data_IF_872264971228
#
_entry.id   IF_872264971228
#
_cell.length_a   1.000
_cell.length_b   1.000
_cell.length_c   1.000
_cell.angle_alpha   90.00
_cell.angle_beta   90.00
_cell.angle_gamma   90.00
#
_symmetry.space_group_name_H-M   'P 1'
#
loop_
_entity.id
_entity.type
_entity.pdbx_description
1 polymer ?
#
# COMPACT_ATOMS: atom_id res chain seq x y z
N UNK A 1 -18.61 -7.15 -26.66
CA UNK A 1 -17.27 -7.57 -26.40
C UNK A 1 -16.53 -6.14 -24.62
N UNK A 2 -16.64 -7.09 -23.94
CA UNK A 2 -16.14 -6.20 -22.67
C UNK A 2 -14.65 -6.12 -22.99
N UNK A 3 -14.20 -4.87 -23.04
CA UNK A 3 -12.62 -4.55 -22.81
C UNK A 3 -12.69 -4.17 -21.58
N UNK A 4 -11.73 -5.59 -21.20
CA UNK A 4 -11.15 -5.82 -19.70
C UNK A 4 -10.04 -4.64 -19.67
N UNK A 5 -10.18 -3.73 -18.97
CA UNK A 5 -9.40 -2.55 -18.37
C UNK A 5 -8.15 -3.07 -17.57
N UNK A 6 -6.88 -2.53 -18.12
CA UNK A 6 -5.51 -2.78 -17.49
C UNK A 6 -5.73 -2.90 -16.20
N UNK A 7 -5.42 -3.72 -14.84
CA UNK A 7 -5.32 -3.33 -13.86
C UNK A 7 -4.45 -2.23 -13.62
N UNK A 8 -4.44 -1.47 -12.49
CA UNK A 8 -4.23 -0.32 -12.33
C UNK A 8 -3.60 -0.24 -10.87
N UNK A 9 -2.23 -0.27 -10.20
CA UNK A 9 -1.54 0.16 -9.05
C UNK A 9 -1.19 1.77 -9.30
N UNK A 10 -2.12 2.10 -7.87
CA UNK A 10 -1.08 3.54 -7.21
C UNK A 10 -0.54 3.26 -6.59
N UNK A 11 1.04 3.82 -6.24
CA UNK A 11 1.89 4.27 -5.16
C UNK A 11 1.79 5.50 -4.61
N UNK A 12 1.65 5.65 -3.23
CA UNK A 12 1.72 7.10 -3.19
C UNK A 12 2.91 7.24 -2.27
N UNK A 13 3.70 8.29 -2.43
CA UNK A 13 4.80 8.55 -2.72
C UNK A 13 5.29 9.52 -2.20
N UNK A 14 6.42 9.40 -1.52
CA UNK A 14 7.79 10.45 -1.05
C UNK A 14 8.33 10.20 0.48
N UNK A 15 9.10 11.10 0.92
CA UNK A 15 10.31 10.76 1.72
C UNK A 15 9.37 10.49 3.42
N UNK A 16 9.84 9.79 4.47
CA UNK A 16 9.20 9.61 5.52
C UNK A 16 8.52 10.69 6.53
N UNK A 17 7.71 10.63 6.59
CA UNK A 17 7.02 12.17 7.91
C UNK A 17 5.98 12.65 6.54
N UNK A 18 5.62 12.31 5.19
CA UNK A 18 4.94 13.02 4.47
C UNK A 18 3.45 11.94 4.11
N UNK A 19 3.14 11.02 5.03
CA UNK A 19 1.69 10.65 5.50
C UNK A 19 1.75 9.53 4.27
N UNK A 20 2.43 8.84 3.86
CA UNK A 20 1.64 7.82 2.26
C UNK A 20 0.84 6.51 2.79
N UNK A 21 1.17 6.13 4.25
CA UNK A 21 0.27 4.93 4.62
C UNK A 21 -1.22 5.71 5.09
N UNK A 22 -1.04 6.53 5.38
CA UNK A 22 -2.81 7.77 6.07
C UNK A 22 -3.28 7.73 4.99
N UNK A 23 -2.43 8.41 3.91
CA UNK A 23 -3.24 8.79 2.40
C UNK A 23 -3.56 7.47 1.70
N UNK A 24 -2.66 6.56 1.38
CA UNK A 24 -2.72 5.01 1.00
C UNK A 24 -3.98 4.23 1.53
N UNK A 25 -4.55 4.36 2.81
CA UNK A 25 -5.48 4.18 3.26
C UNK A 25 -6.54 4.76 3.26
N UNK A 26 -7.02 5.87 3.33
CA UNK A 26 -7.88 6.45 3.10
C UNK A 26 -7.93 6.68 1.54
N UNK A 27 -7.38 6.79 0.37
CA UNK A 27 -7.46 6.69 -0.95
C UNK A 27 -7.85 5.22 -1.31
N UNK A 28 -7.65 4.36 -0.64
CA UNK A 28 -8.30 2.93 -1.12
C UNK A 28 -8.92 2.85 -0.47
N UNK A 29 -10.05 3.24 0.43
CA UNK A 29 -11.36 3.34 1.47
C UNK A 29 -12.00 4.24 0.40
N UNK A 30 -11.64 5.63 -0.70
CA UNK A 30 -12.14 6.23 -0.93
C UNK A 30 -12.52 5.32 -2.38
N UNK A 31 -12.02 5.12 -2.84
CA UNK A 31 -11.80 4.24 -4.16
C UNK A 31 -12.22 2.53 -4.02
N UNK A 32 -12.38 2.20 -3.10
CA UNK A 32 -13.29 1.04 -2.63
C UNK A 32 -12.61 -0.03 -3.02
N UNK A 33 -10.94 -0.33 -2.63
CA UNK A 33 -9.52 -1.23 -3.48
C UNK A 33 -9.06 -1.74 -2.38
N UNK A 34 -8.06 -2.40 -2.65
CA UNK A 34 -7.39 -3.04 -1.27
C UNK A 34 -6.23 -2.14 -1.51
N UNK A 35 -5.47 -2.06 -0.01
CA UNK A 35 -4.23 -1.02 0.53
C UNK A 35 -3.16 -2.21 0.99
N UNK A 36 -2.41 -1.74 0.69
CA UNK A 36 -0.71 -2.56 1.23
C UNK A 36 0.50 -1.18 1.80
N UNK A 37 0.62 -1.45 3.14
CA UNK A 37 2.11 -0.67 3.06
C UNK A 37 2.93 -1.23 2.84
N UNK A 38 4.01 -0.54 1.93
CA UNK A 38 5.03 -1.26 1.15
C UNK A 38 6.08 -1.56 1.99
N UNK A 39 6.56 -0.50 3.60
CA UNK A 39 7.63 -0.86 4.10
C UNK A 39 7.05 -2.39 4.76
N UNK A 40 6.06 -2.78 4.84
CA UNK A 40 5.84 -4.29 5.79
C UNK A 40 6.30 -5.12 4.32
N UNK A 41 6.68 -4.90 3.33
CA UNK A 41 6.84 -5.68 2.21
C UNK A 41 8.64 -6.17 2.18
N UNK A 42 9.19 -5.15 3.31
CA UNK A 42 11.02 -5.59 3.13
C UNK A 42 11.45 -6.83 3.40
N UNK A 43 12.12 -7.36 2.85
CA UNK A 43 12.64 -8.60 3.21
C UNK A 43 13.60 -8.50 4.66
N UNK A 44 13.67 -9.70 5.12
CA UNK A 44 13.98 -9.37 6.44
C UNK A 44 15.66 -8.91 6.86
N UNK A 45 16.03 -8.81 5.55
CA UNK A 45 17.50 -8.13 5.77
C UNK A 45 17.49 -6.94 5.55
N UNK A 46 16.48 -6.55 5.19
CA UNK A 46 16.40 -5.17 4.73
C UNK A 46 16.33 -4.20 6.46
N UNK A 47 15.00 -4.87 6.47
CA UNK A 47 14.47 -4.46 8.29
C UNK A 47 15.62 -4.79 8.92
N UNK A 48 16.40 -5.68 8.98
CA UNK A 48 17.80 -5.80 10.08
C UNK A 48 18.67 -4.64 9.76
N UNK A 49 19.26 -4.18 8.70
CA UNK A 49 20.09 -3.12 8.16
C UNK A 49 19.60 -1.75 8.46
N UNK A 50 18.08 -1.57 8.25
CA UNK A 50 17.41 -0.20 8.58
C UNK A 50 17.32 0.28 10.15
N UNK A 51 17.49 -1.14 10.82
CA UNK A 51 17.55 -1.04 12.15
C UNK A 51 18.28 -0.62 13.46
N UNK A 52 19.71 -1.38 12.36
CA UNK A 52 20.67 -0.89 12.76
C UNK A 52 21.56 0.62 12.59
N UNK A 53 20.48 1.31 11.98
CA UNK A 53 20.31 3.22 11.28
C UNK A 53 21.29 2.82 10.14
N UNK A 54 21.47 1.77 9.47
CA UNK A 54 22.35 1.73 8.05
C UNK A 54 21.53 2.17 6.59
N UNK A 55 21.32 2.98 5.79
CA UNK A 55 20.59 3.04 4.79
C UNK A 55 20.44 2.08 3.81
N UNK A 56 19.70 1.92 3.04
CA UNK A 56 19.88 0.76 2.15
C UNK A 56 20.26 1.50 1.00
N UNK A 57 20.37 0.72 0.18
CA UNK A 57 21.22 1.33 -1.28
C UNK A 57 20.59 0.13 -2.24
N UNK A 58 20.87 0.61 -3.66
CA UNK A 58 20.03 -0.28 -4.98
C UNK A 58 19.79 -1.86 -4.91
N UNK A 59 20.94 -2.45 -4.23
CA UNK A 59 20.82 -3.57 -4.42
C UNK A 59 19.98 -4.32 -3.41
N UNK A 60 19.77 -3.57 -2.31
CA UNK A 60 19.03 -4.03 -1.20
C UNK A 60 17.50 -3.74 -1.52
N UNK A 61 17.10 -2.62 -2.33
CA UNK A 61 15.75 -2.11 -2.60
C UNK A 61 15.04 -2.78 -4.21
N UNK A 62 15.99 -3.42 -4.57
CA UNK A 62 15.41 -4.02 -5.93
C UNK A 62 14.87 -4.98 -5.97
N UNK A 63 15.31 -6.17 -4.67
CA UNK A 63 14.13 -7.42 -4.66
C UNK A 63 13.21 -6.84 -3.96
N UNK A 64 13.18 -5.74 -2.81
CA UNK A 64 11.59 -5.00 -2.39
C UNK A 64 10.57 -4.46 -3.58
N UNK A 65 11.20 -3.59 -4.17
CA UNK A 65 10.54 -3.28 -5.69
C UNK A 65 9.99 -4.04 -6.30
N UNK A 66 10.27 -5.20 -6.52
CA UNK A 66 10.62 -6.30 -7.50
C UNK A 66 8.85 -6.89 -7.10
N UNK A 67 8.86 -6.94 -5.28
CA UNK A 67 8.08 -7.51 -4.57
C UNK A 67 6.84 -6.89 -4.58
N UNK A 68 6.95 -5.28 -4.14
CA UNK A 68 6.00 -4.54 -4.29
C UNK A 68 5.20 -4.40 -6.01
N UNK A 69 5.80 -4.65 -6.56
CA UNK A 69 5.38 -4.36 -8.41
C UNK A 69 4.32 -5.74 -8.25
N UNK A 70 5.09 -6.92 -7.54
CA UNK A 70 4.56 -8.23 -8.06
C UNK A 70 3.45 -8.43 -7.40
N UNK A 71 2.94 -7.96 -6.06
CA UNK A 71 2.33 -7.45 -5.15
C UNK A 71 0.68 -6.41 -5.76
N UNK A 72 1.23 -5.51 -5.78
CA UNK A 72 0.15 -4.36 -6.94
C UNK A 72 -0.45 -5.30 -8.26
N UNK A 73 0.17 -5.98 -8.50
CA UNK A 73 -0.28 -6.68 -9.88
C UNK A 73 -1.70 -7.75 -9.15
N UNK A 74 -1.00 -8.53 -8.07
CA UNK A 74 -1.88 -9.76 -7.69
C UNK A 74 -3.20 -8.85 -7.07
N UNK A 75 -2.74 -7.92 -6.52
CA UNK A 75 -4.02 -7.29 -5.81
C UNK A 75 -5.32 -6.45 -6.46
N UNK A 76 -4.66 -5.85 -7.76
CA UNK A 76 -5.27 -4.86 -8.91
C UNK A 76 -6.07 -6.30 -9.77
N UNK A 77 -5.79 -7.73 -10.06
CA UNK A 77 -6.21 -8.15 -10.48
C UNK A 77 -6.98 -9.33 -9.46
N UNK A 78 -6.84 -10.27 -8.44
CA UNK A 78 -7.38 -10.67 -7.26
C UNK A 78 -8.62 -10.39 -7.36
N UNK A 79 -9.31 -9.08 -7.47
CA UNK A 79 -10.63 -8.45 -7.57
C UNK A 79 -12.03 -9.04 -8.38
N UNK A 80 -11.26 -10.23 -8.95
CA UNK A 80 -12.09 -10.60 -10.10
C UNK A 80 -12.49 -11.64 -9.73
N UNK A 81 -12.02 -12.78 -8.95
CA UNK A 81 -12.57 -13.60 -8.47
C UNK A 81 -12.83 -14.03 -6.85
N UNK A 82 -14.50 -14.17 -6.33
CA UNK A 82 -14.42 -14.53 -5.13
C UNK A 82 -14.14 -15.79 -4.39
N UNK A 83 -13.54 -15.73 -3.29
CA UNK A 83 -13.01 -17.20 -3.12
C UNK A 83 -13.76 -17.81 -3.05
N UNK A 84 -13.46 -19.29 -3.65
CA UNK A 84 -14.21 -20.50 -3.41
C UNK A 84 -14.02 -21.12 -2.06
N UNK A 85 -15.64 -20.96 -1.30
CA UNK A 85 -15.20 -21.59 0.29
C UNK A 85 -14.25 -22.96 -0.04
N UNK A 86 -13.13 -22.75 1.04
CA UNK A 86 -12.38 -24.32 0.97
C UNK A 86 -13.58 -25.56 1.55
N UNK A 87 -13.61 -26.58 0.10
CA UNK A 87 -14.14 -27.97 0.63
C UNK A 87 -13.77 -27.90 2.03
N UNK A 88 -14.39 -28.39 3.11
CA UNK A 88 -14.42 -29.41 4.18
C UNK A 88 -13.49 -30.90 3.58
N UNK A 89 -12.15 -30.83 3.41
CA UNK A 89 -11.51 -31.99 3.34
C UNK A 89 -11.37 -32.81 4.71
N UNK A 90 -12.20 -33.97 5.09
CA UNK A 90 -12.07 -35.04 5.88
C UNK A 90 -11.12 -34.83 6.79
N UNK A 91 -11.10 -34.99 7.88
CA UNK A 91 -10.24 -35.38 9.31
C UNK A 91 -10.87 -36.59 9.57
N UNK A 92 -10.42 -37.43 9.58
CA UNK A 92 -10.90 -39.02 10.05
C UNK A 92 -11.04 -38.78 11.86
N UNK A 93 -12.36 -39.93 12.10
CA UNK A 93 -12.39 -40.00 13.59
C UNK A 93 -11.44 -40.51 14.23
N UNK A 94 -10.75 -40.61 15.37
CA UNK A 94 -10.68 -41.82 16.31
C UNK A 94 -11.56 -41.73 17.27
N UNK A 95 -12.21 -42.39 18.27
CA UNK A 95 -13.10 -42.25 19.57
C UNK A 95 -12.13 -42.37 20.47
N UNK A 96 -12.51 -41.76 21.69
CA UNK A 96 -13.01 -42.09 22.96
C UNK A 96 -12.02 -42.49 23.98
N UNK A 97 -11.63 -42.64 25.15
CA UNK A 97 -11.37 -42.92 26.45
C UNK A 97 -11.97 -42.31 27.72
N UNK A 98 -13.00 -42.06 28.17
CA UNK A 98 -13.14 -42.39 29.65
C UNK A 98 -12.98 -41.09 30.92
N UNK A 99 -13.74 -40.41 31.07
CA UNK A 99 -13.94 -39.46 32.18
C UNK A 99 -13.46 -39.95 33.61
N UNK A 100 -12.85 -39.49 34.56
CA UNK A 100 -12.31 -39.71 36.20
C UNK A 100 -13.01 -38.42 36.84
N UNK A 101 -14.10 -37.59 37.13
CA UNK A 101 -14.98 -36.96 38.63
C UNK A 101 -13.50 -36.21 39.80
N UNK A 102 -13.80 -34.91 39.29
CA UNK A 102 -14.29 -34.22 41.08
C UNK A 102 -14.31 -32.89 41.34
N UNK A 103 -15.84 -32.78 41.76
CA UNK A 103 -15.94 -31.42 42.97
C UNK A 103 -15.56 -30.50 42.88
N UNK A 104 -15.86 -28.75 43.18
CA UNK A 104 -16.74 -28.72 44.06
C UNK A 104 -17.43 -26.99 43.35
N UNK A 105 -18.37 -26.89 43.92
CA UNK A 105 -19.22 -25.45 44.66
C UNK A 105 -19.46 -23.92 44.16
N UNK A 106 -20.27 -23.61 44.08
CA UNK A 106 -21.24 -22.56 44.66
C UNK A 106 -20.77 -20.98 43.60
N UNK A 107 -21.92 -19.87 43.28
CA UNK A 107 -23.19 -19.72 43.30
C UNK A 107 -23.52 -18.85 42.00
N UNK A 108 -25.10 -18.36 42.64
CA UNK A 108 -25.83 -17.17 41.98
C UNK A 108 -25.71 -16.89 40.44
N UNK A 109 -26.77 -17.02 40.07
CA UNK A 109 -27.32 -15.62 39.50
C UNK A 109 -27.32 -14.76 37.73
N UNK A 110 -29.04 -14.95 37.86
CA UNK A 110 -29.35 -13.86 36.71
C UNK A 110 -29.34 -13.90 35.20
N UNK A 111 -30.94 -13.88 34.77
CA UNK A 111 -31.22 -14.12 33.15
C UNK A 111 -30.87 -13.04 33.09
N UNK A 112 -30.41 -13.04 31.79
CA UNK A 112 -31.09 -11.83 30.72
C UNK A 112 -31.25 -12.27 29.38
N UNK A 113 -32.06 -13.03 28.80
CA UNK A 113 -32.64 -12.85 27.37
C UNK A 113 -32.34 -11.58 26.49
N UNK A 114 -31.86 -11.39 25.68
CA UNK A 114 -31.37 -10.21 24.74
C UNK A 114 -31.21 -10.90 23.43
N UNK A 115 -32.31 -10.49 22.57
CA UNK A 115 -32.96 -10.92 21.06
C UNK A 115 -31.77 -10.32 20.44
N UNK A 116 -31.15 -11.04 19.38
CA UNK A 116 -30.08 -10.69 18.11
C UNK A 116 -30.71 -10.42 17.30
N UNK A 117 -30.82 -9.34 16.95
CA UNK A 117 -31.46 -8.18 15.58
C UNK A 117 -30.38 -9.00 14.69
N UNK A 118 -31.15 -9.40 12.87
CA UNK A 118 -31.20 -10.24 12.37
C UNK A 118 -30.36 -8.74 11.80
N UNK A 119 -29.45 -7.74 11.14
CA UNK A 119 -29.17 -6.69 10.61
C UNK A 119 -28.49 -7.94 8.90
N UNK A 120 -29.49 -7.51 8.19
CA UNK A 120 -29.13 -8.27 6.71
C UNK A 120 -28.05 -7.09 5.91
N UNK A 121 -27.27 -8.46 5.82
CA UNK A 121 -26.13 -7.45 5.11
C UNK A 121 -26.58 -8.17 3.54
N UNK A 122 -27.07 -7.61 2.98
CA UNK A 122 -27.06 -7.24 1.67
C UNK A 122 -25.98 -6.37 1.24
N UNK A 123 -24.71 -7.50 0.94
CA UNK A 123 -23.18 -6.54 -0.28
C UNK A 123 -24.45 -6.58 -1.62
N UNK A 124 -24.44 -4.93 -1.79
CA UNK A 124 -24.28 -4.71 -2.95
C UNK A 124 -22.74 -4.64 -3.29
N UNK A 125 -22.67 -6.22 -4.46
CA UNK A 125 -21.10 -6.17 -5.41
C UNK A 125 -21.86 -4.98 -6.17
N UNK A 126 -20.95 -3.84 -6.38
CA UNK A 126 -20.31 -2.70 -7.11
C UNK A 126 -19.54 -3.79 -8.23
N UNK A 127 -19.04 -3.36 -9.00
CA UNK A 127 -18.12 -3.95 -10.15
C UNK A 127 -16.70 -3.69 -9.52
N UNK A 128 -15.88 -4.70 -9.69
CA UNK A 128 -15.06 -5.22 -9.86
C UNK A 128 -14.06 -4.09 -9.94
N UNK A 129 -13.51 -3.37 -8.98
CA UNK A 129 -11.95 -2.18 -9.99
C UNK A 129 -11.08 -2.91 -9.82
N UNK A 130 -10.05 -3.01 -11.25
CA UNK A 130 -9.10 -3.83 -11.71
C UNK A 130 -8.09 -2.53 -10.74
N UNK A 131 -7.91 -2.26 -9.74
CA UNK A 131 -7.15 -1.14 -8.60
C UNK A 131 -6.92 -1.75 -7.45
N UNK A 132 -5.55 -1.50 -7.49
CA UNK A 132 -4.82 -1.57 -5.88
C UNK A 132 -4.04 -0.33 -5.73
N UNK A 133 -4.00 -0.29 -4.00
CA UNK A 133 -2.97 1.31 -3.50
C UNK A 133 -2.32 0.55 -2.54
N UNK A 134 -0.85 1.08 -2.82
CA UNK A 134 0.29 0.79 -2.21
C UNK A 134 1.33 2.04 -1.12
N UNK A 135 1.51 2.39 -0.49
CA UNK A 135 2.52 3.10 0.33
C UNK A 135 3.76 2.72 -0.49
N UNK A 136 4.44 3.54 -1.20
CA UNK A 136 6.08 3.14 -1.25
C UNK A 136 7.09 4.48 -1.47
N UNK A 137 8.28 4.41 -0.82
CA UNK A 137 9.15 5.61 -0.82
C UNK A 137 8.95 6.44 -2.45
N UNK A 138 9.25 5.18 -3.04
CA UNK A 138 9.59 5.36 -4.61
C UNK A 138 10.81 6.69 -5.33
N UNK A 139 11.48 6.95 -4.37
CA UNK A 139 12.06 8.15 -4.33
C UNK A 139 13.03 8.25 -5.71
N UNK A 140 14.00 7.80 -5.96
CA UNK A 140 14.56 7.23 -7.74
C UNK A 140 13.93 7.46 -8.95
N UNK A 141 13.86 7.80 -9.71
CA UNK A 141 13.13 7.81 -10.77
C UNK A 141 13.42 6.38 -11.40
N UNK A 142 14.79 5.88 -11.50
CA UNK A 142 14.90 4.21 -11.41
C UNK A 142 13.70 3.28 -11.30
N UNK A 143 13.93 3.66 -9.74
CA UNK A 143 12.95 2.89 -8.99
C UNK A 143 10.79 2.96 -9.27
N UNK A 144 10.67 4.15 -9.91
CA UNK A 144 9.36 4.41 -10.16
C UNK A 144 9.11 3.60 -11.95
N UNK A 145 10.66 3.47 -12.72
CA UNK A 145 10.75 2.88 -13.70
C UNK A 145 10.78 1.60 -13.46
N UNK A 146 11.14 0.99 -12.66
CA UNK A 146 11.21 -0.45 -12.10
C UNK A 146 9.45 -0.81 -11.84
N UNK A 147 9.01 0.17 -10.92
CA UNK A 147 7.71 -0.09 -10.69
C UNK A 147 6.31 -0.25 -11.85
N UNK A 148 6.88 1.10 -12.67
CA UNK A 148 5.93 0.86 -13.99
C UNK A 148 6.28 -0.52 -15.00
N UNK A 149 7.57 -1.08 -15.00
CA UNK A 149 7.59 -2.55 -15.55
C UNK A 149 8.33 -1.99 -16.47
N UNK A 150 8.84 -0.83 -17.11
CA UNK A 150 9.68 -0.35 -17.96
C UNK A 150 11.28 -0.74 -17.98
N UNK A 151 11.32 -0.95 -17.13
CA UNK A 151 13.09 -1.84 -16.81
C UNK A 151 12.83 -3.02 -16.15
N UNK A 152 13.27 -4.25 -16.20
CA UNK A 152 13.59 -4.99 -15.53
C UNK A 152 14.21 -5.29 -14.17
N UNK A 153 15.47 -4.32 -14.21
CA UNK A 153 16.20 -4.40 -13.14
C UNK A 153 16.88 -3.21 -12.90
N UNK A 154 17.00 -2.77 -11.48
CA UNK A 154 17.86 -0.91 -11.51
C UNK A 154 19.40 -1.01 -12.26
N UNK A 155 19.91 -2.35 -12.27
CA UNK A 155 21.23 -2.33 -13.26
C UNK A 155 20.77 -2.32 -15.14
N UNK A 156 19.33 -2.49 -15.78
CA UNK A 156 19.21 -2.36 -16.62
C UNK A 156 19.77 -0.88 -17.99
N UNK A 157 20.95 -1.46 -18.93
CA UNK A 157 20.77 -0.07 -19.62
C UNK A 157 19.84 0.77 -19.87
N UNK A 158 18.48 -0.03 -20.08
CA UNK A 158 17.58 1.44 -20.45
C UNK A 158 16.97 1.84 -19.50
N UNK A 159 17.12 2.23 -18.36
CA UNK A 159 16.94 2.89 -16.91
C UNK A 159 17.55 4.29 -17.39
N UNK A 160 18.60 5.00 -18.70
CA UNK A 160 18.98 5.79 -18.63
C UNK A 160 18.44 6.47 -20.01
N UNK A 161 17.58 5.72 -20.47
CA UNK A 161 16.76 6.31 -22.27
C UNK A 161 15.20 6.80 -21.76
N UNK A 162 14.56 7.65 -22.27
CA UNK A 162 13.12 7.49 -22.16
C UNK A 162 12.23 7.12 -22.44
N UNK A 163 11.35 7.22 -21.32
CA UNK A 163 10.43 6.10 -21.10
C UNK A 163 9.32 6.05 -22.63
N UNK A 164 9.02 5.39 -23.70
CA UNK A 164 8.20 5.49 -24.55
C UNK A 164 6.96 5.05 -24.54
N UNK A 165 6.65 4.12 -23.85
CA UNK A 165 5.65 3.19 -23.39
C UNK A 165 5.04 3.00 -22.30
N UNK A 166 4.06 2.97 -21.54
CA UNK A 166 3.71 1.76 -20.33
C UNK A 166 3.63 0.70 -20.62
N UNK A 167 4.24 -0.63 -19.69
CA UNK A 167 3.52 -1.92 -20.13
C UNK A 167 2.19 -2.09 -19.86
N UNK A 168 1.53 -3.29 -20.63
CA UNK A 168 0.20 -3.43 -20.94
C UNK A 168 -0.12 -4.35 -19.66
N UNK A 169 0.41 -4.97 -18.98
CA UNK A 169 0.15 -5.77 -17.86
C UNK A 169 -0.44 -5.23 -16.62
N UNK A 170 0.35 -4.06 -16.22
CA UNK A 170 -0.37 -3.29 -15.32
C UNK A 170 0.00 -1.90 -15.21
N UNK A 171 -1.05 -0.87 -15.32
CA UNK A 171 -0.50 0.50 -15.15
C UNK A 171 0.03 0.77 -13.57
N UNK A 172 0.86 1.53 -14.11
CA UNK A 172 1.32 2.29 -12.88
C UNK A 172 1.41 3.68 -12.43
N UNK A 173 0.73 4.32 -11.29
CA UNK A 173 0.74 5.58 -11.30
C UNK A 173 1.20 6.19 -9.64
N UNK A 174 1.58 6.89 -9.68
CA UNK A 174 2.63 7.44 -8.71
C UNK A 174 1.72 9.01 -8.44
N UNK A 175 1.49 8.86 -7.22
CA UNK A 175 0.89 9.82 -6.28
C UNK A 175 1.60 10.77 -5.45
N UNK A 176 2.60 11.70 -5.68
CA UNK A 176 3.29 11.81 -5.30
C UNK A 176 3.02 13.09 -3.90
N UNK A 177 3.26 13.06 -2.59
CA UNK A 177 2.87 13.82 -1.87
C UNK A 177 3.94 14.91 -1.41
N UNK A 178 4.00 16.02 -2.26
CA UNK A 178 4.85 17.35 -2.49
C UNK A 178 5.00 17.78 -1.19
N UNK A 179 5.39 18.00 0.25
CA UNK A 179 5.41 18.52 1.12
C UNK A 179 7.00 19.30 1.33
N UNK A 180 7.36 20.89 1.62
CA UNK A 180 8.38 21.30 2.07
C UNK A 180 8.71 20.62 3.06
N UNK A 181 10.58 20.87 2.82
CA UNK A 181 11.45 20.42 3.91
C UNK A 181 10.71 21.11 5.28
N UNK A 182 10.80 22.25 6.08
CA UNK A 182 10.07 22.58 6.94
C UNK A 182 9.35 22.01 7.32
N UNK A 183 7.75 21.83 6.62
CA UNK A 183 6.34 20.62 7.13
C UNK A 183 7.27 19.45 7.53
N UNK A 184 8.16 18.96 6.57
CA UNK A 184 8.27 17.17 6.98
C UNK A 184 9.19 17.07 8.16
N UNK A 185 10.15 18.04 8.66
CA UNK A 185 10.90 18.06 9.93
C UNK A 185 9.94 18.62 11.34
N UNK A 186 8.44 19.36 10.76
CA UNK A 186 7.92 19.31 11.71
C UNK A 186 6.86 18.22 11.71
N UNK A 187 6.66 17.89 11.08
CA UNK A 187 5.69 16.32 11.37
C UNK A 187 6.95 15.49 11.88
N UNK A 188 8.43 15.52 11.29
CA UNK A 188 8.89 14.22 12.18
C UNK A 188 9.64 14.59 13.49
N UNK A 189 9.58 15.98 13.57
CA UNK A 189 10.03 15.92 15.17
C UNK A 189 8.36 16.13 15.99
N UNK A 190 7.04 16.30 15.91
CA UNK A 190 6.61 16.23 17.06
C UNK A 190 5.82 14.42 16.71
N UNK A 191 6.69 14.05 16.32
CA UNK A 191 6.42 12.45 16.19
C UNK A 191 7.40 12.14 17.57
N UNK A 192 6.88 11.81 18.51
CA UNK A 192 7.39 11.24 20.05
C UNK A 192 8.46 9.92 19.50
N UNK A 193 9.67 10.32 20.43
CA UNK A 193 10.60 9.18 20.04
C UNK A 193 11.90 9.25 19.20
N UNK A 194 13.00 9.94 19.68
CA UNK A 194 13.99 10.05 19.21
C UNK A 194 14.90 10.26 17.99
N UNK A 195 15.67 11.69 17.81
CA UNK A 195 16.48 12.30 16.85
C UNK A 195 16.54 11.80 15.61
N UNK A 196 16.64 10.09 15.54
CA UNK A 196 17.77 9.23 14.25
C UNK A 196 16.71 9.48 13.17
N UNK A 197 15.24 10.17 13.30
CA UNK A 197 14.13 10.53 12.59
C UNK A 197 14.66 11.45 11.57
N UNK A 198 15.18 12.36 11.96
CA UNK A 198 15.44 13.83 11.31
C UNK A 198 16.52 13.34 10.14
N UNK A 199 17.78 12.65 11.07
CA UNK A 199 18.61 11.65 9.63
C UNK A 199 18.50 11.21 8.63
N UNK A 200 17.35 10.24 8.90
CA UNK A 200 16.70 9.43 8.09
C UNK A 200 15.86 10.42 6.95
N UNK A 201 15.28 11.22 7.46
CA UNK A 201 14.70 12.13 6.27
C UNK A 201 15.49 13.16 5.61
N UNK A 202 16.62 13.32 6.08
CA UNK A 202 17.68 14.19 5.42
C UNK A 202 18.26 13.20 4.11
N UNK A 203 18.58 12.12 4.49
CA UNK A 203 19.23 10.49 3.57
C UNK A 203 17.81 11.20 2.53
N UNK A 204 16.48 10.55 2.70
CA UNK A 204 15.88 10.54 1.99
C UNK A 204 15.29 11.62 1.36
N UNK A 205 15.65 13.06 1.42
CA UNK A 205 15.56 13.75 0.55
C UNK A 205 16.93 14.33 0.17
N UNK A 206 17.96 13.92 0.12
CA UNK A 206 19.08 13.59 -0.58
C UNK A 206 18.80 12.63 -1.20
N UNK A 207 18.22 11.60 -1.31
CA UNK A 207 17.66 10.64 -2.36
C UNK A 207 16.77 10.44 -3.45
N UNK A 208 15.64 11.78 -3.01
CA UNK A 208 14.80 12.28 -3.74
C UNK A 208 15.27 12.99 -5.19
N UNK A 209 14.51 12.46 -5.97
CA UNK A 209 14.55 12.84 -7.53
C UNK A 209 12.57 12.89 -7.52
N UNK A 210 12.38 14.42 -7.19
CA UNK A 210 11.19 14.84 -7.43
C UNK A 210 10.46 14.39 -8.73
N UNK A 211 9.61 14.00 -8.76
CA UNK A 211 8.97 13.29 -9.52
C UNK A 211 8.75 14.27 -10.75
N UNK A 212 8.55 14.54 -12.09
CA UNK A 212 8.05 15.28 -13.13
C UNK A 212 6.99 15.19 -13.92
N UNK A 213 5.51 15.92 -13.60
CA UNK A 213 4.45 15.39 -14.07
C UNK A 213 4.33 15.42 -15.84
N UNK A 214 5.25 16.12 -16.16
CA UNK A 214 5.12 16.59 -17.99
C UNK A 214 6.62 15.28 -18.19
N UNK A 215 7.61 15.40 -17.72
CA UNK A 215 8.15 14.32 -18.09
C UNK A 215 8.43 12.74 -17.71
N UNK A 216 7.61 12.76 -16.70
CA UNK A 216 7.47 11.48 -16.27
C UNK A 216 5.69 10.67 -16.48
N UNK A 217 5.73 9.22 -17.40
CA UNK A 217 4.73 8.68 -17.49
C UNK A 217 4.06 8.58 -15.94
N UNK A 218 2.84 8.63 -15.85
CA UNK A 218 2.03 8.01 -14.67
C UNK A 218 1.92 8.99 -13.64
N UNK A 219 2.39 9.85 -13.50
CA UNK A 219 2.50 10.71 -12.19
C UNK A 219 1.13 11.98 -11.81
N UNK A 220 0.92 11.87 -10.85
CA UNK A 220 0.26 12.67 -9.83
C UNK A 220 0.34 13.47 -9.03
N UNK A 221 0.70 14.85 -9.10
CA UNK A 221 1.69 15.38 -8.05
C UNK A 221 0.55 15.87 -7.16
N UNK A 222 0.61 15.62 -5.38
CA UNK A 222 0.30 16.90 -4.63
C UNK A 222 0.56 17.28 -3.85
N UNK A 223 0.37 18.98 -3.80
CA UNK A 223 0.09 19.91 -2.78
C UNK A 223 -0.12 19.41 -1.79
N UNK A 224 1.02 19.17 -0.29
CA UNK A 224 0.19 19.51 0.78
C UNK A 224 0.87 20.14 1.81
N UNK A 225 -0.12 21.11 2.39
CA UNK A 225 0.38 22.47 3.53
C UNK A 225 0.29 21.91 4.89
N UNK A 226 0.48 23.34 5.78
CA UNK A 226 -0.16 22.68 7.34
C UNK A 226 -1.11 22.97 7.38
N UNK A 227 -2.33 22.74 6.60
CA UNK A 227 -3.33 23.04 7.15
C UNK A 227 -4.57 22.01 5.86
N UNK A 228 -3.68 21.57 5.33
CA UNK A 228 -4.11 20.56 4.22
C UNK A 228 -4.36 19.47 4.76
N UNK A 229 -6.07 19.11 4.69
CA UNK A 229 -6.38 17.82 5.27
C UNK A 229 -6.18 16.86 4.94
N UNK A 230 -6.81 15.55 5.23
CA UNK A 230 -6.52 14.32 4.25
C UNK A 230 -7.62 14.28 3.35
N UNK A 231 -8.65 14.40 3.55
CA UNK A 231 -9.60 14.51 2.65
C UNK A 231 -9.62 15.25 1.62
N UNK A 232 -9.23 16.26 1.86
CA UNK A 232 -8.64 17.25 0.47
C UNK A 232 -7.97 16.72 -0.13
N UNK A 233 -6.72 16.04 0.43
CA UNK A 233 -5.57 15.02 -0.30
C UNK A 233 -6.19 14.31 -1.15
N UNK A 234 -7.72 13.76 -0.57
CA UNK A 234 -7.70 12.61 -1.35
C UNK A 234 -9.09 12.94 -2.48
N UNK A 235 -9.72 14.22 -2.41
CA UNK A 235 -10.62 14.90 -3.11
C UNK A 235 -9.36 14.89 -4.59
N UNK A 236 -8.83 15.76 -4.73
CA UNK A 236 -7.43 16.25 -5.03
C UNK A 236 -6.83 15.19 -5.99
N UNK A 237 -7.03 13.98 -5.44
CA UNK A 237 -5.97 12.67 -5.78
C UNK A 237 -6.95 12.18 -6.98
N UNK A 238 -8.14 11.80 -6.68
CA UNK A 238 -8.91 11.24 -6.94
C UNK A 238 -9.97 12.45 -8.19
N UNK A 239 -9.71 13.60 -8.11
CA UNK A 239 -10.03 14.69 -9.26
C UNK A 239 -9.09 14.51 -10.46
N UNK A 240 -7.43 14.64 -10.28
CA UNK A 240 -6.67 14.54 -10.68
C UNK A 240 -6.36 12.85 -11.96
N UNK A 241 -7.00 11.76 -10.98
CA UNK A 241 -7.27 10.76 -11.45
C UNK A 241 -8.51 10.48 -12.80
N UNK A 242 -9.43 11.10 -12.34
CA UNK A 242 -10.48 11.19 -13.40
C UNK A 242 -9.56 11.92 -14.40
N UNK A 243 -9.11 13.19 -14.54
CA UNK A 243 -9.10 13.93 -15.46
C UNK A 243 -7.85 13.27 -16.03
N UNK A 244 -7.03 12.60 -15.49
CA UNK A 244 -5.91 11.82 -16.91
C UNK A 244 -6.49 9.91 -17.08
N UNK A 245 -7.54 10.26 -16.83
CA UNK A 245 -8.77 9.06 -17.31
C UNK A 245 -8.10 7.14 -16.96
N UNK A 246 -7.68 7.58 -15.19
CA UNK A 246 -6.97 6.46 -14.79
C UNK A 246 -8.24 5.55 -13.87
N UNK A 247 -9.24 6.59 -13.50
CA UNK A 247 -10.41 5.99 -12.52
C UNK A 247 -11.67 6.58 -13.20
#
# INVERSE_FOLDING_TARGET
MTTSSIPTLLIVMGTSGSGKSTVGSALSSALSCPFVDGDDLHPPSNVEKMSRGQPLNDADREPWLLRIRQTGLQLATSQTESPISPKKSEIGKVAEVLETSSTTKTSTDHVVATTRGQVGENEVKGPSKHLAVIACSSLKLIYRRLLRGTISSLQDPKALQSEQEQPKDLRVVHVYLDLTRELLEERMSNRKGHFMKLDMLYSQLDTLQVPDEEAEMGVVRVKVERQTTTDEIIADVVDKLKDKSVI
#
